data_IF_676726946244
#
_entry.id   IF_676726946244
#
_cell.length_a   1.000
_cell.length_b   1.000
_cell.length_c   1.000
_cell.angle_alpha   90.00
_cell.angle_beta   90.00
_cell.angle_gamma   90.00
#
_symmetry.space_group_name_H-M   'P 1'
#
loop_
_entity.id
_entity.type
_entity.pdbx_description
1 polymer ?
#
# COMPACT_ATOMS: atom_id res chain seq x y z
N UNK A 1 2.17 31.41 -3.86
CA UNK A 1 2.74 30.11 -2.96
C UNK A 1 1.70 30.26 -1.66
N UNK A 2 1.54 28.96 -1.74
CA UNK A 2 1.04 28.77 0.19
C UNK A 2 1.97 28.80 1.17
N UNK A 3 1.35 29.37 2.03
CA UNK A 3 2.40 29.29 3.51
C UNK A 3 2.01 28.41 4.49
N UNK A 4 0.50 27.33 4.19
CA UNK A 4 0.55 25.86 5.32
C UNK A 4 1.05 25.26 4.35
N UNK A 5 1.42 23.96 4.89
CA UNK A 5 2.05 22.82 4.54
C UNK A 5 0.71 21.86 3.77
N UNK A 6 1.29 21.72 2.15
CA UNK A 6 0.37 20.71 1.59
C UNK A 6 0.87 19.16 1.50
N UNK A 7 0.32 18.21 1.56
CA UNK A 7 0.55 16.71 1.82
C UNK A 7 -0.21 16.42 0.53
N UNK A 8 0.35 15.54 -0.18
CA UNK A 8 -0.57 14.61 -1.22
C UNK A 8 -0.32 12.99 -1.20
N UNK A 9 -1.09 12.28 -0.93
CA UNK A 9 -0.92 11.15 -0.85
C UNK A 9 -1.47 10.20 -1.62
N UNK A 10 -0.91 9.71 -2.94
CA UNK A 10 -1.27 8.98 -3.57
C UNK A 10 -1.25 7.37 -3.53
N UNK A 11 -2.73 6.76 -4.20
CA UNK A 11 -2.03 5.17 -4.36
C UNK A 11 -1.80 5.08 -5.54
N UNK A 12 -1.70 3.90 -5.97
CA UNK A 12 -0.95 3.47 -7.52
C UNK A 12 -2.13 3.75 -8.86
N UNK A 13 -3.11 3.25 -8.00
CA UNK A 13 -3.98 3.44 -9.10
C UNK A 13 -4.52 4.92 -9.61
N UNK A 14 -4.10 5.79 -8.25
CA UNK A 14 -4.42 7.41 -8.83
C UNK A 14 -3.26 7.80 -9.85
N UNK A 15 -2.21 7.51 -9.31
CA UNK A 15 -0.87 7.81 -10.37
C UNK A 15 -1.10 7.21 -11.81
N UNK A 16 -1.85 5.69 -12.07
CA UNK A 16 -1.53 5.30 -13.64
C UNK A 16 -3.03 6.11 -14.20
N UNK A 17 -4.08 6.33 -13.01
CA UNK A 17 -5.00 6.82 -13.92
C UNK A 17 -5.58 8.00 -13.98
N UNK A 18 -4.78 9.39 -13.43
CA UNK A 18 -4.71 10.47 -14.26
C UNK A 18 -3.55 11.65 -13.50
N UNK A 19 -3.09 10.74 -12.19
CA UNK A 19 -2.50 11.71 -11.23
C UNK A 19 -0.81 11.85 -11.96
N UNK A 20 -0.01 11.08 -12.85
CA UNK A 20 1.25 11.00 -13.13
C UNK A 20 1.77 12.79 -13.15
N UNK A 21 0.60 13.37 -14.06
CA UNK A 21 0.62 14.33 -15.19
C UNK A 21 0.91 16.13 -13.94
N UNK A 22 0.84 15.51 -12.62
CA UNK A 22 0.76 16.51 -11.88
C UNK A 22 1.40 16.43 -10.79
N UNK A 23 2.85 15.83 -10.84
CA UNK A 23 3.76 15.37 -9.78
C UNK A 23 4.71 16.89 -9.97
N UNK A 24 4.60 17.11 -8.62
CA UNK A 24 5.92 18.73 -7.88
C UNK A 24 6.92 17.48 -7.17
N UNK A 25 8.18 18.59 -6.97
CA UNK A 25 9.11 18.45 -6.74
C UNK A 25 9.10 18.78 -5.33
N UNK A 26 9.29 18.01 -3.97
CA UNK A 26 8.81 18.32 -2.77
C UNK A 26 9.85 19.85 -2.47
N UNK A 27 8.67 20.47 -1.48
CA UNK A 27 9.27 21.70 -1.09
C UNK A 27 9.37 21.96 0.20
N UNK A 28 10.25 23.23 0.73
CA UNK A 28 9.72 23.43 2.83
C UNK A 28 7.75 23.25 2.89
N UNK A 29 6.95 23.51 1.81
CA UNK A 29 5.98 23.60 1.99
C UNK A 29 4.96 22.48 1.39
N UNK A 30 5.35 21.72 0.50
CA UNK A 30 4.54 20.47 -0.16
C UNK A 30 5.58 18.99 0.15
N UNK A 31 4.99 18.06 0.06
CA UNK A 31 4.83 16.74 0.09
C UNK A 31 4.09 16.16 -1.09
N UNK A 32 4.65 14.82 -1.62
CA UNK A 32 3.93 14.20 -2.17
C UNK A 32 4.53 12.51 -1.76
N UNK A 33 3.93 11.63 -1.78
CA UNK A 33 3.89 10.36 -1.40
C UNK A 33 3.53 9.83 -2.52
N UNK A 34 3.87 8.41 -3.22
CA UNK A 34 3.05 7.33 -4.18
C UNK A 34 3.18 6.50 -3.35
N UNK A 35 2.22 5.47 -2.88
CA UNK A 35 1.76 4.14 -2.28
C UNK A 35 2.16 3.48 -3.61
N UNK A 36 2.91 2.26 -3.27
CA UNK A 36 3.10 1.21 -4.06
C UNK A 36 2.28 -0.22 -3.93
N UNK A 37 1.49 -0.90 -4.75
CA UNK A 37 0.71 -2.00 -4.42
C UNK A 37 -1.06 -1.50 -3.75
N UNK A 38 -0.99 0.11 -3.83
CA UNK A 38 -2.49 0.66 -3.33
C UNK A 38 -3.46 0.45 -4.43
N UNK A 39 -4.74 0.75 -3.77
CA UNK A 39 -5.29 1.44 -4.46
C UNK A 39 -6.27 2.43 -4.11
N UNK A 40 -7.24 3.57 -4.86
CA UNK A 40 -8.01 4.44 -4.99
C UNK A 40 -8.98 4.06 -3.64
N UNK A 41 -9.64 3.02 -3.67
CA UNK A 41 -10.99 2.67 -2.78
C UNK A 41 -10.51 0.78 -2.38
N UNK A 42 -9.66 0.69 -1.34
CA UNK A 42 -9.44 -0.67 -0.95
C UNK A 42 -10.40 -1.89 -0.23
N UNK A 43 -9.67 -2.75 0.19
CA UNK A 43 -10.79 -3.95 0.67
C UNK A 43 -10.79 -3.08 2.07
N UNK A 44 -10.01 -2.24 2.83
CA UNK A 44 -10.32 -1.82 3.96
C UNK A 44 -11.22 -0.32 4.08
N UNK A 45 -11.02 0.47 3.17
CA UNK A 45 -12.00 1.41 2.95
C UNK A 45 -13.30 1.14 2.52
N UNK A 46 -13.76 -0.13 1.91
CA UNK A 46 -14.88 -0.34 1.64
C UNK A 46 -15.79 -1.19 2.50
N UNK A 47 -14.92 -2.18 3.60
CA UNK A 47 -15.50 -3.18 4.21
C UNK A 47 -15.06 -3.08 5.63
N UNK A 48 -13.26 -3.46 5.52
CA UNK A 48 -12.95 -4.18 6.76
C UNK A 48 -13.10 -2.40 7.92
N UNK A 49 -12.39 -1.88 7.62
CA UNK A 49 -12.46 -0.20 8.43
C UNK A 49 -13.49 -0.17 8.84
N UNK A 50 -15.03 -0.84 8.53
CA UNK A 50 -16.42 -0.36 9.50
C UNK A 50 -16.47 -0.59 10.72
N UNK A 51 -15.61 -1.94 10.34
CA UNK A 51 -15.34 -3.09 11.80
C UNK A 51 -14.05 -2.53 12.66
N UNK A 52 -13.58 -2.09 12.24
CA UNK A 52 -11.89 -2.14 12.81
C UNK A 52 -11.97 -0.96 14.49
N UNK A 53 -11.84 -1.84 15.14
CA UNK A 53 -11.43 -1.17 16.64
C UNK A 53 -10.30 -0.43 17.19
N UNK A 54 -9.20 -0.70 15.95
CA UNK A 54 -7.80 -0.28 16.61
C UNK A 54 -6.93 -1.51 17.51
N UNK A 55 -7.75 -3.08 17.32
CA UNK A 55 -7.20 -4.25 18.05
C UNK A 55 -6.32 -4.87 16.74
N UNK A 56 -5.57 -4.84 15.77
CA UNK A 56 -5.12 -5.50 15.25
C UNK A 56 -5.96 -6.57 14.12
N UNK A 57 -7.34 -6.51 14.41
CA UNK A 57 -8.50 -7.64 13.63
C UNK A 57 -8.78 -7.16 12.60
N UNK A 58 -8.31 -5.98 12.18
CA UNK A 58 -8.59 -5.27 11.09
C UNK A 58 -7.30 -5.78 10.44
N UNK A 59 -6.01 -5.99 10.73
CA UNK A 59 -5.06 -6.20 10.03
C UNK A 59 -4.61 -7.59 9.96
N UNK A 60 -5.31 -8.40 10.49
CA UNK A 60 -5.21 -9.64 10.70
C UNK A 60 -6.71 -10.27 9.13
N UNK A 61 -7.86 -9.20 8.92
CA UNK A 61 -8.70 -9.66 8.50
C UNK A 61 -7.84 -8.93 6.93
N UNK A 62 -7.04 -8.30 6.52
CA UNK A 62 -6.50 -7.71 5.68
C UNK A 62 -5.13 -8.55 5.17
N UNK A 63 -4.76 -9.40 5.94
CA UNK A 63 -4.09 -10.12 5.94
C UNK A 63 -4.32 -11.55 5.07
N UNK A 64 -5.77 -12.46 5.59
CA UNK A 64 -6.10 -13.06 5.02
C UNK A 64 -6.97 -12.55 3.90
N UNK A 65 -7.50 -11.74 3.73
CA UNK A 65 -7.84 -10.94 1.81
C UNK A 65 -6.70 -11.10 0.98
N UNK A 66 -5.30 -11.11 1.32
CA UNK A 66 -4.12 -11.38 0.79
C UNK A 66 -3.95 -12.50 0.58
N UNK A 67 -3.66 -12.85 0.93
CA UNK A 67 -3.63 -14.73 1.67
C UNK A 67 -4.81 -16.03 0.68
N UNK A 68 -5.83 -15.43 0.57
CA UNK A 68 -7.14 -16.52 0.19
C UNK A 68 -8.01 -15.90 -1.31
N UNK A 69 -7.61 -16.78 -1.93
CA UNK A 69 -8.94 -16.14 -3.14
C UNK A 69 -9.99 -16.03 -2.46
N UNK A 70 -10.57 -14.59 -3.17
CA UNK A 70 -11.79 -14.30 -2.97
C UNK A 70 -12.73 -13.82 -3.99
N UNK A 71 -13.97 -14.22 -4.05
CA UNK A 71 -15.07 -13.48 -5.03
C UNK A 71 -14.70 -12.13 -5.19
N UNK A 72 -14.43 -11.75 -6.69
CA UNK A 72 -14.25 -10.34 -7.14
C UNK A 72 -16.06 -9.81 -6.47
N UNK A 73 -16.10 -8.82 -6.87
CA UNK A 73 -17.16 -7.65 -6.63
C UNK A 73 -17.86 -7.76 -7.88
N UNK A 74 -19.02 -7.82 -7.88
CA UNK A 74 -19.86 -8.05 -9.15
C UNK A 74 -19.35 -6.60 -10.15
N UNK A 75 -18.97 -7.69 -11.17
CA UNK A 75 -18.76 -6.47 -12.26
C UNK A 75 -17.04 -6.70 -12.60
N UNK A 76 -16.43 -6.58 -11.23
CA UNK A 76 -15.25 -6.61 -11.08
C UNK A 76 -14.24 -8.25 -11.91
N UNK A 77 -13.19 -7.81 -12.50
CA UNK A 77 -12.57 -8.92 -12.83
C UNK A 77 -11.78 -9.75 -11.77
N UNK A 78 -11.23 -8.85 -10.54
CA UNK A 78 -10.42 -8.99 -10.05
C UNK A 78 -11.21 -9.08 -8.19
N UNK A 79 -10.51 -10.13 -7.54
CA UNK A 79 -10.63 -9.16 -5.95
C UNK A 79 -10.24 -7.78 -5.64
N UNK A 80 -10.79 -7.06 -4.77
CA UNK A 80 -10.71 -5.93 -4.58
C UNK A 80 -8.66 -5.88 -3.62
N UNK A 81 -7.93 -4.59 -3.91
CA UNK A 81 -6.79 -4.74 -3.38
C UNK A 81 -6.99 -4.90 -1.79
N UNK A 82 -5.88 -5.41 -1.37
CA UNK A 82 -5.68 -6.20 0.00
C UNK A 82 -4.21 -5.58 0.57
N UNK A 83 -4.01 -4.10 -0.17
CA UNK A 83 -2.50 -3.36 0.20
C UNK A 83 -2.39 -2.66 1.42
N UNK A 84 -1.53 -1.95 1.51
CA UNK A 84 -1.08 -1.60 3.04
C UNK A 84 -1.71 0.04 2.96
N UNK A 85 -2.73 0.25 1.98
CA UNK A 85 -3.22 1.97 2.08
C UNK A 85 -3.26 2.33 3.45
N UNK A 86 -3.92 1.94 4.31
CA UNK A 86 -4.83 2.17 5.81
C UNK A 86 -3.63 3.01 6.42
N UNK A 87 -2.46 2.04 6.80
CA UNK A 87 -1.69 2.31 7.55
C UNK A 87 -0.86 3.24 7.25
N UNK A 88 -0.40 3.49 6.31
CA UNK A 88 0.65 4.29 4.82
C UNK A 88 -0.18 5.74 5.45
N UNK A 89 -1.30 5.88 5.32
CA UNK A 89 -1.87 6.99 5.07
C UNK A 89 -2.34 7.62 6.52
N UNK A 90 -2.15 6.59 7.98
CA UNK A 90 -1.86 7.17 8.97
C UNK A 90 -0.77 7.71 9.00
N UNK A 91 0.51 7.09 8.99
CA UNK A 91 1.52 7.75 9.08
C UNK A 91 1.95 8.93 8.30
N UNK A 92 1.02 9.10 7.16
CA UNK A 92 0.96 10.37 6.87
C UNK A 92 0.12 11.48 7.14
N UNK A 93 -0.88 10.99 8.12
CA UNK A 93 -1.80 11.89 8.34
C UNK A 93 -0.89 12.32 9.91
N UNK A 94 -0.49 11.67 10.32
CA UNK A 94 0.80 11.89 11.79
C UNK A 94 1.63 13.22 11.26
N UNK A 95 2.42 12.74 9.94
CA UNK A 95 3.27 13.52 9.96
C UNK A 95 2.71 14.75 9.33
N UNK A 96 1.74 14.93 8.85
CA UNK A 96 0.93 16.23 8.10
C UNK A 96 0.41 16.92 9.67
N UNK A 97 0.32 16.51 10.56
CA UNK A 97 -0.27 16.83 12.05
C UNK A 97 1.23 17.62 12.61
N UNK A 98 1.70 16.92 12.69
CA UNK A 98 3.29 17.13 13.09
C UNK A 98 4.20 18.25 12.53
N UNK A 99 3.80 18.38 11.24
CA UNK A 99 4.71 19.29 10.02
C UNK A 99 3.95 20.54 11.00
N UNK A 100 2.61 20.93 10.70
CA UNK A 100 1.29 21.95 10.91
C UNK A 100 1.85 22.44 12.42
N UNK A 101 2.50 21.57 13.10
CA UNK A 101 2.52 22.09 14.83
C UNK A 101 3.89 22.78 14.55
N UNK A 102 4.54 21.64 14.11
CA UNK A 102 6.49 22.04 14.58
C UNK A 102 7.19 22.83 13.48
N UNK A 103 6.22 22.47 12.55
CA UNK A 103 7.34 23.04 10.86
C UNK A 103 8.35 21.83 10.58
N UNK A 104 8.16 20.79 10.97
CA UNK A 104 9.24 19.56 10.67
C UNK A 104 8.37 18.48 9.65
N UNK A 105 8.39 18.98 8.21
CA UNK A 105 7.96 17.97 7.25
C UNK A 105 8.34 16.55 7.18
N UNK A 106 7.29 15.81 6.89
CA UNK A 106 7.37 14.38 6.62
C UNK A 106 8.66 13.73 5.87
N UNK A 107 8.92 12.64 6.17
CA UNK A 107 10.24 12.39 5.09
C UNK A 107 9.49 12.22 3.89
N UNK A 108 10.87 12.54 2.80
CA UNK A 108 10.49 12.80 1.50
C UNK A 108 10.04 10.92 0.84
N UNK A 109 9.05 10.73 -0.15
CA UNK A 109 8.76 9.63 -0.33
C UNK A 109 9.22 9.00 -1.92
N UNK A 110 9.95 8.34 -2.08
CA UNK A 110 10.15 8.04 -3.64
C UNK A 110 9.01 7.69 -4.41
N UNK A 111 9.32 8.40 -5.44
CA UNK A 111 8.32 8.05 -6.73
C UNK A 111 8.34 6.88 -7.21
N UNK A 112 6.81 6.09 -7.87
CA UNK A 112 6.58 4.92 -8.25
C UNK A 112 7.17 5.22 -9.58
N UNK A 113 7.98 4.00 -9.91
CA UNK A 113 8.37 3.99 -11.13
C UNK A 113 7.66 3.67 -12.52
N UNK A 114 8.00 4.50 -14.03
CA UNK A 114 7.23 4.67 -14.73
C UNK A 114 7.67 3.63 -16.16
N UNK A 115 7.54 2.89 -16.71
CA UNK A 115 7.60 1.98 -17.45
C UNK A 115 7.55 3.13 -18.79
N UNK A 116 5.98 4.09 -18.85
CA UNK A 116 5.50 4.67 -20.29
C UNK A 116 4.47 6.03 -19.85
N UNK A 117 4.16 6.61 -20.40
CA UNK A 117 3.52 7.77 -20.08
C UNK A 117 2.48 7.81 -20.69
N UNK A 118 1.90 7.27 -22.07
CA UNK A 118 0.81 7.14 -22.73
C UNK A 118 0.72 5.89 -23.10
N UNK A 119 -0.38 4.59 -22.76
CA UNK A 119 -1.26 4.60 -21.26
C UNK A 119 0.11 4.90 -20.51
N UNK A 120 -0.49 4.97 -19.11
CA UNK A 120 0.85 5.14 -18.12
C UNK A 120 0.79 3.32 -17.62
N UNK A 121 1.80 3.08 -17.41
CA UNK A 121 2.47 2.00 -17.11
C UNK A 121 3.37 2.20 -15.97
N UNK A 122 3.45 1.11 -15.03
CA UNK A 122 4.24 1.06 -14.17
C UNK A 122 5.50 0.11 -14.32
N UNK A 123 6.90 0.16 -13.84
CA UNK A 123 7.42 -0.59 -13.40
C UNK A 123 7.33 -2.04 -12.23
N UNK A 124 7.21 -3.04 -13.14
CA UNK A 124 7.14 -4.20 -11.74
C UNK A 124 8.05 -4.95 -11.65
N UNK A 125 7.89 -5.39 -10.26
CA UNK A 125 8.71 -6.88 -10.12
C UNK A 125 8.42 -8.26 -10.62
N UNK A 126 9.26 -8.90 -10.28
CA UNK A 126 9.26 -10.23 -10.57
C UNK A 126 7.94 -11.08 -9.51
N UNK A 127 7.24 -10.09 -8.87
CA UNK A 127 6.48 -10.68 -8.14
C UNK A 127 4.77 -10.15 -8.78
N UNK A 128 5.38 -9.22 -9.96
CA UNK A 128 4.04 -8.13 -10.41
C UNK A 128 3.84 -6.86 -9.95
N UNK A 129 4.36 -6.65 -8.33
CA UNK A 129 3.90 -5.67 -7.79
C UNK A 129 4.84 -4.39 -7.79
N UNK A 130 4.47 -3.30 -8.13
CA UNK A 130 5.01 -1.69 -8.58
C UNK A 130 6.43 -1.67 -7.84
N UNK A 131 7.23 -0.92 -8.79
CA UNK A 131 8.74 -0.75 -8.28
C UNK A 131 8.59 0.68 -8.17
N UNK A 132 9.07 1.13 -7.11
CA UNK A 132 9.68 2.47 -6.32
C UNK A 132 8.27 2.24 -5.49
N UNK A 133 7.99 4.06 -5.25
CA UNK A 133 6.92 4.29 -4.57
C UNK A 133 7.53 4.44 -2.70
N UNK A 134 6.38 4.39 -2.17
CA UNK A 134 6.42 4.08 -0.66
C UNK A 134 5.83 3.15 -0.81
N UNK A 135 7.11 2.34 0.13
CA UNK A 135 6.24 0.84 -0.33
C UNK A 135 6.25 -0.06 1.58
N UNK A 136 5.51 -0.95 2.23
CA UNK A 136 5.49 -1.55 2.88
C UNK A 136 5.30 -3.43 3.15
N UNK A 137 5.92 -3.72 3.63
CA UNK A 137 5.81 -5.32 3.97
C UNK A 137 4.63 -6.12 2.65
N UNK A 138 3.35 -5.38 2.31
CA UNK A 138 2.59 -5.74 1.65
C UNK A 138 3.26 -5.92 -0.29
N UNK A 139 4.18 -5.59 -0.51
CA UNK A 139 4.86 -5.19 -1.64
C UNK A 139 6.00 -5.84 -1.87
N UNK A 140 7.39 -6.18 -0.22
CA UNK A 140 8.31 -5.93 -0.01
C UNK A 140 8.60 -7.49 0.43
N UNK A 141 7.72 -8.14 1.27
CA UNK A 141 7.55 -9.46 1.39
C UNK A 141 6.46 -10.07 0.77
N UNK A 142 5.95 -10.24 -0.07
CA UNK A 142 4.42 -10.16 -1.00
C UNK A 142 4.26 -11.48 -0.67
N UNK A 143 2.55 -11.85 -0.67
CA UNK A 143 2.06 -13.00 -0.18
C UNK A 143 0.71 -13.11 -1.53
N UNK A 144 0.78 -12.05 -2.19
CA UNK A 144 0.01 -11.58 -3.34
C UNK A 144 0.97 -10.52 -4.33
N UNK A 145 0.14 -10.93 -5.73
CA UNK A 145 -0.13 -9.59 -6.66
C UNK A 145 -1.17 -8.65 -6.06
N UNK A 146 -0.73 -7.61 -5.72
CA UNK A 146 -1.31 -6.15 -5.25
C UNK A 146 -1.00 -5.31 -6.84
N UNK A 147 -2.18 -4.91 -7.09
CA UNK A 147 -2.59 -3.51 -8.16
C UNK A 147 -3.27 -2.30 -7.63
N UNK A 148 -3.16 -1.29 -8.08
CA UNK A 148 -3.73 -0.35 -7.92
C UNK A 148 -5.04 -0.05 -9.11
N UNK A 149 -4.82 -1.22 -10.06
CA UNK A 149 -6.35 -1.19 -10.87
C UNK A 149 -6.86 -2.66 -10.73
N UNK A 150 -8.08 -2.35 -11.48
CA UNK A 150 -8.93 -3.47 -11.75
C UNK A 150 -9.39 -2.86 -13.14
N UNK A 151 -9.95 -4.20 -13.90
CA UNK A 151 -10.86 -4.28 -15.01
C UNK A 151 -12.04 -4.26 -14.31
N UNK A 152 -13.48 -3.95 -15.46
CA UNK A 152 -15.02 -4.49 -14.99
C UNK A 152 -15.70 -2.87 -15.36
N UNK A 153 -16.35 -3.03 -14.59
CA UNK A 153 -17.52 -1.58 -14.92
C UNK A 153 -17.71 -0.75 -13.90
N UNK A 154 -18.37 0.05 -13.99
CA UNK A 154 -18.58 0.98 -12.64
C UNK A 154 -17.05 1.56 -12.30
N UNK A 155 -17.19 1.39 -10.68
CA UNK A 155 -16.12 1.79 -9.46
C UNK A 155 -14.74 0.22 -10.24
N UNK A 156 -14.93 -0.33 -10.70
CA UNK A 156 -14.31 -1.60 -10.85
C UNK A 156 -12.82 -0.66 -10.75
N UNK A 157 -12.83 0.10 -11.31
CA UNK A 157 -10.82 0.52 -12.09
C UNK A 157 -10.37 1.39 -10.26
N UNK A 158 -11.34 1.40 -9.14
CA UNK A 158 -11.01 2.00 -8.29
C UNK A 158 -10.68 1.36 -7.07
N UNK A 159 -10.90 0.24 -7.19
CA UNK A 159 -10.75 -1.06 -6.17
C UNK A 159 -9.88 -1.67 -6.23
N UNK A 160 -8.66 -1.14 -7.67
CA UNK A 160 -7.16 -1.88 -7.42
C UNK A 160 -7.77 -3.79 -7.56
N UNK A 161 -6.27 -4.72 -7.09
CA UNK A 161 -6.87 -6.00 -7.34
C UNK A 161 -5.75 -6.90 -6.64
N UNK A 162 -6.06 -8.17 -6.20
CA UNK A 162 -5.28 -8.70 -5.26
C UNK A 162 -4.96 -10.05 -5.90
N UNK A 163 -4.15 -10.75 -6.25
CA UNK A 163 -3.92 -12.19 -6.40
C UNK A 163 -2.94 -13.24 -5.68
N UNK A 164 -3.61 -13.33 -4.68
CA UNK A 164 -2.62 -14.53 -4.01
C UNK A 164 -1.83 -15.38 -4.50
N UNK A 165 -0.62 -15.70 -4.21
CA UNK A 165 0.60 -16.54 -4.34
C UNK A 165 0.06 -18.12 -4.17
N UNK A 166 -0.02 -18.74 -4.71
CA UNK A 166 -0.21 -20.59 -5.17
C UNK A 166 1.13 -20.81 -3.84
N UNK A 167 0.67 -21.85 -3.19
CA UNK A 167 1.28 -22.55 -2.01
C UNK A 167 2.84 -22.80 -3.04
N UNK A 168 3.12 -22.92 -3.89
CA UNK A 168 4.43 -23.38 -4.82
C UNK A 168 5.03 -22.19 -4.72
N UNK A 169 4.52 -20.92 -5.09
CA UNK A 169 5.25 -19.94 -5.62
C UNK A 169 5.67 -19.12 -3.49
N UNK A 170 4.73 -18.98 -2.92
CA UNK A 170 4.76 -18.78 -1.36
C UNK A 170 6.23 -19.89 -0.68
N UNK A 171 6.33 -21.17 -1.12
CA UNK A 171 7.74 -22.29 -0.98
C UNK A 171 8.61 -21.60 -1.64
N UNK A 172 8.52 -21.29 -2.81
CA UNK A 172 9.79 -21.05 -3.11
C UNK A 172 10.61 -19.67 -2.96
N UNK A 173 9.46 -18.59 -2.56
CA UNK A 173 10.10 -17.69 -1.80
C UNK A 173 10.64 -17.19 -0.77
N UNK A 174 9.19 -18.22 0.17
CA UNK A 174 10.18 -18.13 1.71
C UNK A 174 9.63 -20.00 2.26
N UNK A 175 10.77 -20.74 2.32
CA UNK A 175 11.24 -21.79 2.50
C UNK A 175 10.40 -23.03 3.70
N UNK A 176 9.88 -21.69 4.88
CA UNK A 176 9.40 -21.73 5.91
C UNK A 176 8.77 -20.38 6.28
N UNK A 177 7.42 -21.04 7.34
CA UNK A 177 6.68 -19.80 7.75
C UNK A 177 7.89 -18.79 8.52
N UNK A 178 8.74 -18.99 9.40
CA UNK A 178 10.04 -18.15 10.10
C UNK A 178 10.60 -17.33 9.11
N UNK A 179 10.63 -17.85 7.87
CA UNK A 179 11.56 -17.05 7.07
C UNK A 179 10.53 -16.09 6.34
N UNK A 180 9.53 -16.19 6.23
CA UNK A 180 8.52 -15.52 6.18
C UNK A 180 8.24 -13.98 6.59
N UNK A 181 8.00 -14.15 8.29
CA UNK A 181 7.82 -13.54 8.92
C UNK A 181 8.98 -12.48 9.67
N UNK A 182 10.34 -13.04 9.39
CA UNK A 182 11.31 -12.69 9.30
C UNK A 182 12.00 -11.53 8.33
N UNK A 183 11.18 -11.77 6.95
CA UNK A 183 11.04 -10.42 5.73
C UNK A 183 10.09 -9.86 5.69
N UNK A 184 9.05 -10.02 6.50
CA UNK A 184 7.64 -8.99 6.98
C UNK A 184 8.21 -8.36 7.95
N UNK A 185 8.88 -9.32 8.93
CA UNK A 185 9.36 -8.18 9.94
C UNK A 185 10.66 -7.04 9.47
N UNK A 186 11.52 -7.18 8.54
CA UNK A 186 12.17 -6.63 7.98
C UNK A 186 11.52 -5.54 7.38
N UNK A 187 11.24 -5.82 6.48
CA UNK A 187 10.25 -4.62 5.67
C UNK A 187 9.34 -3.66 6.48
N UNK A 188 8.74 -4.22 7.62
CA UNK A 188 8.10 -3.65 8.94
C UNK A 188 9.09 -2.64 9.15
N UNK A 189 10.17 -2.89 9.82
CA UNK A 189 11.40 -2.22 10.16
C UNK A 189 11.78 -0.78 9.48
N UNK A 190 12.18 -1.57 7.94
CA UNK A 190 12.18 -0.56 7.29
C UNK A 190 11.21 0.55 6.53
N UNK A 191 9.91 0.48 6.65
CA UNK A 191 8.85 1.15 6.62
C UNK A 191 9.11 2.15 7.94
N UNK A 192 9.38 1.80 9.10
CA UNK A 192 9.06 2.29 10.05
C UNK A 192 10.19 3.45 10.12
N UNK A 193 11.10 3.04 10.02
CA UNK A 193 12.76 3.51 10.05
C UNK A 193 12.18 4.76 9.27
N UNK A 194 11.62 4.58 7.68
CA UNK A 194 11.53 5.68 6.84
C UNK A 194 10.69 6.63 6.93
N UNK A 195 9.74 6.26 8.22
CA UNK A 195 8.60 7.21 8.73
C UNK A 195 7.21 6.96 8.04
N UNK A 196 7.62 5.63 7.42
CA UNK A 196 5.80 5.34 6.40
C UNK A 196 5.01 4.83 6.98
N UNK A 197 5.73 4.09 8.24
CA UNK A 197 4.53 3.39 8.81
C UNK A 197 5.00 4.02 10.60
N UNK A 198 3.63 4.01 11.01
CA UNK A 198 3.42 3.84 12.43
C UNK A 198 4.17 2.65 13.72
N UNK A 199 4.70 3.15 15.00
CA UNK A 199 5.10 1.61 15.77
C UNK A 199 4.05 0.61 15.61
N UNK A 200 2.73 1.44 16.25
CA UNK A 200 1.60 0.86 16.89
C UNK A 200 1.07 -0.26 15.29
N UNK A 201 1.25 0.08 14.30
CA UNK A 201 0.82 -0.50 13.14
C UNK A 201 1.76 -1.35 12.48
N UNK A 202 2.86 -1.64 12.85
CA UNK A 202 4.28 -2.38 13.23
C UNK A 202 3.77 -3.54 13.88
N UNK A 203 3.42 -3.19 15.12
CA UNK A 203 2.62 -4.31 15.85
C UNK A 203 1.70 -5.06 15.17
N UNK A 204 0.77 -4.97 15.22
CA UNK A 204 -0.71 -4.61 14.88
C UNK A 204 -0.24 -5.47 13.05
N UNK A 205 0.44 -5.26 12.48
CA UNK A 205 0.61 -5.90 10.70
C UNK A 205 1.91 -7.03 11.14
N UNK A 206 2.93 -7.58 12.40
CA UNK A 206 3.22 -8.55 12.46
C UNK A 206 3.18 -9.78 12.96
N UNK A 207 1.75 -8.76 14.26
CA UNK A 207 1.15 -9.89 14.62
C UNK A 207 0.16 -10.55 13.58
N UNK A 208 -0.48 -10.34 12.37
CA UNK A 208 -0.71 -10.79 11.40
C UNK A 208 -0.29 -12.05 11.00
N UNK A 209 0.99 -11.43 10.71
CA UNK A 209 2.03 -12.50 9.59
C UNK A 209 2.04 -13.34 10.66
N UNK A 210 2.51 -13.47 11.93
CA UNK A 210 2.86 -14.27 13.03
C UNK A 210 1.29 -15.33 13.00
N UNK A 211 0.14 -15.21 12.63
CA UNK A 211 -0.67 -15.91 12.97
C UNK A 211 -1.27 -16.08 11.75
N UNK A 212 -0.26 -16.16 11.12
CA UNK A 212 -1.10 -16.69 9.39
C UNK A 212 -0.14 -18.45 9.18
#
# INVERSE_FOLDING_TARGET
>A
DLDEPVFVVQAEGDVISSNLAIRQPDTATFRQWELAGTAHADAYMIGVGFGDLGTGAGAAQMFQLMRTPNPPPAGCASPVNAGGHHWTFQAALHGLDTWVRTGTPPAMGPLLQVQSTSPVVLQRDAAGNALGGVRTPHVDAPVATITGINSGTGFCRLFGSTVPFTNAQLLARYPTKSAFVAAWSAALDDAVAGGFLLQPDDDELLAAAQAS
#
